data_IF_688930870375
#
_entry.id   IF_688930870375
#
_cell.length_a   1.000
_cell.length_b   1.000
_cell.length_c   1.000
_cell.angle_alpha   90.00
_cell.angle_beta   90.00
_cell.angle_gamma   90.00
#
_symmetry.space_group_name_H-M   'P 1'
#
loop_
_entity.id
_entity.type
_entity.pdbx_description
1 polymer ?
#
# COMPACT_ATOMS: atom_id res chain seq x y z
N UNK A 1 64.00 -19.51 13.66
CA UNK A 1 62.51 -19.12 13.46
C UNK A 1 62.42 -17.85 12.73
N UNK A 2 62.50 -17.32 12.19
CA UNK A 2 62.38 -15.41 11.86
C UNK A 2 61.18 -15.73 11.10
N UNK A 3 60.87 -16.24 10.63
CA UNK A 3 59.44 -16.46 9.63
C UNK A 3 58.09 -15.69 9.90
N UNK A 4 57.84 -14.66 11.15
CA UNK A 4 57.15 -14.88 11.72
C UNK A 4 56.57 -13.60 11.94
N UNK A 5 57.67 -12.35 11.75
CA UNK A 5 57.65 -11.21 11.74
C UNK A 5 57.45 -10.16 10.43
N UNK A 6 57.83 -10.29 9.71
CA UNK A 6 58.09 -9.56 8.27
C UNK A 6 57.13 -10.42 7.66
N UNK A 7 56.86 -11.50 7.32
CA UNK A 7 55.59 -12.25 6.64
C UNK A 7 54.37 -11.38 6.62
N UNK A 8 54.28 -11.84 8.33
CA UNK A 8 53.10 -11.12 8.89
C UNK A 8 52.71 -9.13 8.43
N UNK A 9 54.00 -8.67 7.92
CA UNK A 9 53.89 -7.68 7.80
C UNK A 9 53.19 -6.84 5.80
N UNK A 10 54.19 -8.22 4.93
CA UNK A 10 53.73 -7.87 4.01
C UNK A 10 52.22 -8.73 3.64
N UNK A 11 51.88 -9.24 4.48
CA UNK A 11 50.42 -9.55 4.41
C UNK A 11 49.42 -9.02 5.26
N UNK A 12 50.08 -7.76 5.96
CA UNK A 12 49.21 -7.20 6.55
C UNK A 12 47.90 -6.19 5.90
N UNK A 13 48.80 -6.17 4.55
CA UNK A 13 47.80 -5.38 3.64
C UNK A 13 46.15 -5.81 3.41
N UNK A 14 47.00 -7.64 3.05
CA UNK A 14 45.53 -8.09 2.82
C UNK A 14 44.90 -8.83 4.00
N UNK A 15 45.52 -8.59 5.25
CA UNK A 15 44.91 -8.75 6.33
C UNK A 15 43.55 -7.30 6.90
N UNK A 16 43.86 -6.46 6.46
CA UNK A 16 43.26 -5.44 6.69
C UNK A 16 42.15 -4.71 5.16
N UNK A 17 42.09 -5.02 4.22
CA UNK A 17 41.09 -5.60 3.04
C UNK A 17 40.67 -6.68 3.15
N UNK A 18 41.06 -7.73 3.90
CA UNK A 18 39.66 -8.89 3.99
C UNK A 18 39.17 -8.50 5.45
N UNK A 19 39.82 -7.89 6.54
CA UNK A 19 38.92 -7.40 7.49
C UNK A 19 38.08 -6.24 7.15
N UNK A 20 38.15 -5.09 6.74
CA UNK A 20 37.72 -4.40 6.00
C UNK A 20 36.22 -4.78 5.29
N UNK A 21 36.22 -5.77 4.26
CA UNK A 21 35.83 -6.31 3.69
C UNK A 21 34.61 -6.97 4.36
N UNK A 22 34.78 -7.65 5.34
CA UNK A 22 33.94 -8.67 6.18
C UNK A 22 33.46 -7.56 6.77
N UNK A 23 33.90 -6.72 7.46
CA UNK A 23 33.40 -5.69 8.47
C UNK A 23 32.53 -5.22 7.57
N UNK A 24 32.54 -4.35 6.21
CA UNK A 24 31.72 -3.92 5.34
C UNK A 24 30.46 -4.69 4.65
N UNK A 25 30.79 -6.02 4.81
CA UNK A 25 29.96 -6.92 4.19
C UNK A 25 28.61 -7.16 5.45
N UNK A 26 29.31 -7.64 6.60
CA UNK A 26 28.49 -7.58 7.83
C UNK A 26 27.56 -6.57 8.39
N UNK A 27 28.20 -5.14 8.43
CA UNK A 27 27.68 -3.71 8.20
C UNK A 27 26.30 -3.33 7.38
N UNK A 28 27.12 -3.80 6.08
CA UNK A 28 26.04 -4.16 4.98
C UNK A 28 24.60 -4.56 4.94
N UNK A 29 24.63 -5.82 6.05
CA UNK A 29 24.17 -6.71 5.25
C UNK A 29 22.72 -6.27 6.83
N UNK A 30 23.67 -5.79 7.81
CA UNK A 30 22.82 -5.53 8.86
C UNK A 30 21.82 -4.43 8.39
N UNK A 31 22.27 -3.42 8.22
CA UNK A 31 22.30 -2.10 8.33
C UNK A 31 20.86 -2.16 6.87
N UNK A 32 21.14 -3.29 5.84
CA UNK A 32 20.27 -3.18 4.37
C UNK A 32 18.72 -3.81 4.98
N UNK A 33 18.88 -5.08 5.73
CA UNK A 33 17.97 -5.40 6.35
C UNK A 33 17.54 -4.61 7.25
N UNK A 34 17.65 -3.70 8.03
CA UNK A 34 17.51 -3.15 9.07
C UNK A 34 16.54 -2.06 8.05
N UNK A 35 17.17 -1.42 6.74
CA UNK A 35 16.30 -0.04 6.52
C UNK A 35 15.51 -0.75 5.32
N UNK A 36 15.70 -1.65 4.74
CA UNK A 36 14.42 -2.77 3.92
C UNK A 36 13.14 -2.81 5.05
N UNK A 37 13.35 -3.33 6.31
CA UNK A 37 12.29 -3.88 7.00
C UNK A 37 11.51 -2.89 7.11
N UNK A 38 12.30 -1.27 7.72
CA UNK A 38 11.54 -0.16 8.07
C UNK A 38 10.68 0.54 6.71
N UNK A 39 11.60 0.51 5.41
CA UNK A 39 10.82 0.93 3.92
C UNK A 39 9.76 -0.23 3.33
N UNK A 40 9.37 -1.67 4.42
CA UNK A 40 8.54 -2.64 3.79
C UNK A 40 7.58 -2.05 4.97
N UNK A 41 7.70 -1.91 6.01
CA UNK A 41 6.30 -1.46 7.34
C UNK A 41 5.68 0.28 6.66
N UNK A 42 6.70 0.87 6.28
CA UNK A 42 5.98 1.74 5.49
C UNK A 42 5.16 2.17 4.35
N UNK A 43 5.61 1.18 3.35
CA UNK A 43 4.78 1.46 2.01
C UNK A 43 4.27 -0.06 2.23
N UNK A 44 4.01 -0.77 3.18
CA UNK A 44 2.63 -1.94 3.50
C UNK A 44 1.65 -0.80 4.33
N UNK A 45 2.26 -0.04 5.34
CA UNK A 45 1.16 0.72 5.71
C UNK A 45 0.03 2.04 4.53
N UNK A 46 0.88 2.66 4.20
CA UNK A 46 0.64 3.13 3.02
C UNK A 46 -0.57 3.09 2.16
N UNK A 47 -0.39 1.19 1.59
CA UNK A 47 -1.62 0.40 1.28
C UNK A 47 -2.36 0.33 2.02
N UNK A 48 -2.56 -0.17 2.73
CA UNK A 48 -3.48 -0.14 3.86
C UNK A 48 -4.67 0.47 4.27
N UNK A 49 -3.91 1.85 3.77
CA UNK A 49 -4.50 3.58 4.41
C UNK A 49 -5.50 3.43 3.10
N UNK A 50 -5.18 3.47 1.67
CA UNK A 50 -5.44 3.41 0.97
C UNK A 50 -6.89 2.51 0.61
N UNK A 51 -6.37 1.42 1.30
CA UNK A 51 -7.62 0.59 1.19
C UNK A 51 -8.59 0.55 1.88
N UNK A 52 -8.40 1.05 3.70
CA UNK A 52 -9.46 1.15 4.46
C UNK A 52 -9.81 2.75 3.92
N UNK A 53 -9.62 3.24 2.82
CA UNK A 53 -10.15 4.78 2.43
C UNK A 53 -11.43 4.18 0.76
N UNK A 54 -10.89 3.38 0.53
CA UNK A 54 -11.77 2.60 -0.50
C UNK A 54 -12.86 1.92 0.04
N UNK A 55 -12.38 1.34 1.18
CA UNK A 55 -13.90 0.56 2.20
C UNK A 55 -14.44 1.36 2.85
N UNK A 56 -14.02 2.72 3.27
CA UNK A 56 -14.96 3.71 3.72
C UNK A 56 -16.06 4.18 2.63
N UNK A 57 -15.30 4.16 1.55
CA UNK A 57 -15.70 5.11 0.50
C UNK A 57 -17.24 4.36 0.07
N UNK A 58 -17.15 2.84 -0.54
CA UNK A 58 -17.65 1.24 -0.69
C UNK A 58 -19.11 1.78 -0.04
N UNK A 59 -18.63 1.55 1.22
CA UNK A 59 -19.71 1.38 2.49
C UNK A 59 -20.58 2.56 2.15
N UNK A 60 -20.09 4.10 2.35
CA UNK A 60 -20.93 4.97 2.07
C UNK A 60 -21.72 5.04 0.66
N UNK A 61 -21.42 4.55 -0.18
CA UNK A 61 -21.57 4.36 -1.73
C UNK A 61 -23.28 3.11 -1.43
N UNK A 62 -22.58 2.41 -1.05
CA UNK A 62 -23.50 0.85 -0.30
C UNK A 62 -24.96 1.22 0.45
N UNK A 63 -25.17 2.42 1.25
CA UNK A 63 -25.57 3.10 2.21
C UNK A 63 -26.54 4.34 1.14
N UNK A 64 -26.28 4.94 0.68
CA UNK A 64 -26.53 5.58 -0.39
C UNK A 64 -27.73 5.13 -1.22
N UNK A 65 -27.20 3.52 -1.67
CA UNK A 65 -27.97 2.54 -2.68
C UNK A 65 -29.49 2.33 -2.38
N UNK A 66 -28.93 1.82 -1.04
CA UNK A 66 -29.83 1.05 0.32
C UNK A 66 -31.59 2.10 0.27
N UNK A 67 -30.80 3.49 0.62
CA UNK A 67 -31.75 4.50 1.23
C UNK A 67 -32.96 4.67 0.26
N UNK A 68 -32.36 4.06 -1.38
CA UNK A 68 -33.59 5.03 -2.42
C UNK A 68 -34.46 3.76 -2.67
N UNK A 69 -34.00 2.25 -2.37
CA UNK A 69 -34.67 1.16 -1.97
C UNK A 69 -35.89 1.09 -1.35
N UNK A 70 -35.52 1.79 -0.25
CA UNK A 70 -36.58 1.87 0.91
C UNK A 70 -37.86 3.03 0.78
N UNK A 71 -37.56 4.11 0.28
CA UNK A 71 -38.36 5.24 -0.71
C UNK A 71 -39.29 4.64 -1.37
N UNK A 72 -39.35 3.46 -1.78
CA UNK A 72 -40.26 3.00 -2.91
C UNK A 72 -41.00 1.86 -2.31
N UNK A 73 -40.77 1.14 -0.79
CA UNK A 73 -41.40 0.04 -0.75
C UNK A 73 -41.37 0.45 0.97
N UNK A 74 -43.05 0.32 1.07
CA UNK A 74 -43.31 -0.07 2.34
C UNK A 74 -42.88 -1.04 2.81
N UNK A 75 -42.02 -0.55 4.12
CA UNK A 75 -41.58 -2.07 5.28
C UNK A 75 -41.83 -3.64 4.63
N UNK A 76 -40.78 -4.04 4.75
CA UNK A 76 -40.57 -5.01 5.04
C UNK A 76 -39.27 -6.14 5.35
N UNK A 77 -39.25 -6.40 6.53
CA UNK A 77 -37.84 -6.88 7.39
C UNK A 77 -37.55 -8.03 6.34
N UNK A 78 -36.08 -8.52 5.92
CA UNK A 78 -35.40 -9.73 6.58
C UNK A 78 -34.50 -10.27 5.97
N UNK A 79 -32.78 -9.81 6.13
CA UNK A 79 -32.11 -10.85 5.58
C UNK A 79 -30.93 -10.57 6.19
N UNK A 80 -30.67 -10.90 7.22
CA UNK A 80 -29.25 -11.58 8.08
C UNK A 80 -28.38 -11.07 7.11
N UNK A 81 -27.46 -10.10 7.37
CA UNK A 81 -25.97 -10.17 7.28
C UNK A 81 -25.73 -8.76 8.07
N UNK A 82 -25.23 -8.96 9.36
CA UNK A 82 -24.20 -8.23 9.83
C UNK A 82 -22.93 -7.09 9.45
N UNK A 83 -23.87 -6.00 8.82
CA UNK A 83 -23.14 -5.14 8.27
C UNK A 83 -23.64 -3.92 9.02
N UNK A 84 -23.05 -3.22 9.98
CA UNK A 84 -23.28 -2.29 10.39
C UNK A 84 -23.78 -1.26 9.59
N UNK A 85 -25.31 -1.51 10.13
CA UNK A 85 -26.11 -0.30 9.87
C UNK A 85 -25.76 1.06 10.58
N UNK A 86 -25.05 1.87 9.66
CA UNK A 86 -25.13 3.03 10.30
C UNK A 86 -25.94 3.90 9.52
N UNK A 87 -27.11 4.67 10.09
CA UNK A 87 -27.86 5.43 9.54
C UNK A 87 -27.29 7.13 10.09
N UNK A 88 -26.17 7.41 8.97
CA UNK A 88 -25.89 8.91 9.74
C UNK A 88 -26.51 9.55 8.62
N UNK A 89 -27.26 10.73 9.70
CA UNK A 89 -28.09 11.79 8.65
C UNK A 89 -27.51 12.45 7.79
N UNK A 90 -26.23 12.40 7.63
CA UNK A 90 -25.17 13.05 6.49
C UNK A 90 -25.52 12.18 5.40
N UNK A 91 -26.00 10.94 5.07
CA UNK A 91 -26.32 10.32 3.99
C UNK A 91 -27.47 10.78 3.35
N UNK A 92 -28.39 11.38 4.22
CA UNK A 92 -29.61 11.68 3.43
C UNK A 92 -29.67 12.81 2.63
N UNK A 93 -28.87 13.89 2.71
CA UNK A 93 -28.19 15.37 2.27
C UNK A 93 -27.76 15.04 1.34
N UNK A 94 -27.18 13.45 0.88
CA UNK A 94 -26.12 13.57 -0.34
C UNK A 94 -26.96 13.66 -1.74
N UNK A 95 -26.12 13.95 -2.73
CA UNK A 95 -27.28 13.58 -4.08
C UNK A 95 -27.69 12.37 -4.40
N UNK A 96 -28.57 12.15 -4.92
CA UNK A 96 -28.96 10.38 -5.27
C UNK A 96 -28.41 9.80 -6.72
N UNK A 97 -28.33 8.46 -5.85
CA UNK A 97 -27.33 7.60 -7.34
C UNK A 97 -28.47 7.37 -8.91
N UNK A 98 -27.90 7.59 -9.32
CA UNK A 98 -28.45 7.71 -10.43
C UNK A 98 -29.65 6.26 -10.54
N UNK A 99 -30.56 6.46 -11.02
CA UNK A 99 -31.71 5.12 -10.93
C UNK A 99 -30.92 4.14 -12.37
N UNK A 100 -30.93 2.86 -11.68
CA UNK A 100 -31.03 2.00 -12.62
C UNK A 100 -29.62 0.86 -13.50
N UNK A 101 -28.33 0.90 -12.38
CA UNK A 101 -27.18 0.74 -13.02
C UNK A 101 -26.93 -0.34 -12.03
N UNK A 102 -27.65 -1.78 -12.77
CA UNK A 102 -27.38 -3.30 -11.93
C UNK A 102 -25.87 -3.22 -12.09
N UNK A 103 -25.27 -2.48 -13.15
CA UNK A 103 -23.82 -2.38 -13.18
C UNK A 103 -22.95 -2.56 -12.15
N UNK A 104 -23.42 -0.64 -11.66
CA UNK A 104 -22.58 0.07 -10.44
C UNK A 104 -22.93 -1.00 -9.03
N UNK A 105 -24.44 -1.47 -9.22
CA UNK A 105 -24.75 -2.64 -8.02
C UNK A 105 -23.79 -3.58 -8.17
N UNK A 106 -23.36 -4.21 -9.07
CA UNK A 106 -22.29 -5.24 -9.12
C UNK A 106 -21.11 -4.75 -8.83
N UNK A 107 -19.96 -3.47 -9.44
CA UNK A 107 -19.10 -2.91 -9.35
C UNK A 107 -18.33 -2.98 -8.26
N UNK A 108 -20.15 -2.14 -7.24
CA UNK A 108 -19.75 -2.25 -5.56
C UNK A 108 -19.60 -3.30 -5.01
N UNK A 109 -20.01 -4.23 -5.11
CA UNK A 109 -20.23 -5.42 -4.43
C UNK A 109 -18.85 -6.20 -4.66
N UNK A 110 -18.36 -5.83 -5.97
CA UNK A 110 -16.98 -6.58 -6.21
C UNK A 110 -15.90 -5.50 -5.48
N UNK A 111 -16.13 -4.35 -5.59
CA UNK A 111 -15.23 -3.41 -4.28
C UNK A 111 -15.60 -3.98 -3.26
N UNK A 112 -16.54 -3.94 -2.86
CA UNK A 112 -16.54 -4.67 -1.25
C UNK A 112 -16.17 -5.83 -0.90
N UNK A 113 -16.23 -6.40 -1.69
CA UNK A 113 -15.52 -8.19 -2.00
C UNK A 113 -14.03 -7.82 -1.49
N UNK A 114 -13.37 -7.11 -2.82
CA UNK A 114 -11.66 -7.15 -2.39
C UNK A 114 -11.12 -6.02 -1.78
N UNK A 115 -12.22 -5.14 -0.81
CA UNK A 115 -11.50 -4.13 0.49
C UNK A 115 -11.93 -4.88 1.71
N UNK A 116 -12.43 -6.09 1.64
CA UNK A 116 -13.35 -6.50 2.80
C UNK A 116 -11.76 -7.12 4.05
N UNK A 117 -11.72 -6.31 4.76
CA UNK A 117 -10.37 -6.44 6.13
C UNK A 117 -10.64 -7.88 6.39
N UNK A 118 -11.60 -8.30 6.84
CA UNK A 118 -11.90 -10.18 7.18
C UNK A 118 -11.01 -11.23 5.96
N UNK A 119 -10.84 -10.43 4.71
CA UNK A 119 -11.08 -11.69 3.95
C UNK A 119 -9.04 -11.35 3.35
N UNK A 120 -8.59 -10.17 4.09
CA UNK A 120 -6.76 -10.01 3.69
C UNK A 120 -6.12 -11.06 4.46
N UNK A 121 -5.28 -11.56 4.33
CA UNK A 121 -4.19 -12.39 4.70
C UNK A 121 -2.90 -11.21 4.85
N UNK A 122 -2.80 -10.98 6.60
CA UNK A 122 -1.76 -9.98 6.84
C UNK A 122 -0.51 -10.88 7.46
N UNK A 123 0.04 -12.05 6.46
CA UNK A 123 1.25 -12.51 6.50
C UNK A 123 2.08 -11.85 5.57
N UNK A 124 3.43 -11.88 6.31
CA UNK A 124 4.87 -11.24 5.48
C UNK A 124 4.97 -12.35 4.84
N UNK A 125 4.50 -13.29 3.77
CA UNK A 125 4.82 -13.94 2.74
C UNK A 125 4.68 -12.91 1.38
N UNK A 126 5.54 -13.64 0.55
CA UNK A 126 5.49 -13.20 -0.73
C UNK A 126 3.96 -13.11 -1.43
N UNK A 127 3.11 -14.58 -1.52
CA UNK A 127 2.06 -14.41 -1.88
C UNK A 127 1.26 -13.59 -1.50
N UNK A 128 1.05 -13.33 0.28
CA UNK A 128 0.07 -12.19 1.11
C UNK A 128 0.19 -11.35 0.76
N UNK A 129 1.44 -10.90 0.22
CA UNK A 129 1.86 -9.48 -0.39
C UNK A 129 1.43 -9.11 -1.66
N UNK A 130 1.30 -9.74 -2.63
CA UNK A 130 0.76 -9.69 -3.98
C UNK A 130 -0.40 -9.76 -4.04
N UNK A 131 -0.71 -10.54 -3.42
CA UNK A 131 -2.58 -10.54 -3.37
C UNK A 131 -3.36 -9.44 -2.96
N UNK A 132 -2.65 -8.62 -1.77
CA UNK A 132 -3.00 -7.60 -1.30
C UNK A 132 -2.78 -6.43 -2.32
N UNK A 133 -1.89 -6.20 -3.17
CA UNK A 133 -1.30 -5.58 -4.06
C UNK A 133 -2.80 -5.62 -5.51
N UNK A 134 -2.93 -6.65 -5.63
CA UNK A 134 -3.60 -7.26 -6.80
C UNK A 134 -4.97 -6.70 -6.17
N UNK A 135 -5.51 -6.88 -4.98
CA UNK A 135 -6.56 -6.44 -5.02
C UNK A 135 -6.81 -4.81 -4.52
N UNK A 136 -5.98 -4.25 -4.24
CA UNK A 136 -6.27 -2.80 -4.08
C UNK A 136 -5.69 -1.90 -5.61
N UNK A 137 -5.41 -2.86 -6.74
CA UNK A 137 -5.61 -2.46 -7.80
C UNK A 137 -6.70 -2.23 -8.78
N UNK A 138 -7.22 -3.51 -8.38
CA UNK A 138 -8.71 -4.15 -8.85
C UNK A 138 -9.24 -3.30 -7.89
N UNK A 139 -9.76 -2.74 -6.91
CA UNK A 139 -10.39 -1.77 -6.00
C UNK A 139 -10.56 -0.48 -6.74
N UNK A 140 -9.09 0.44 -6.80
CA UNK A 140 -8.74 1.29 -7.29
C UNK A 140 -9.64 1.19 -8.64
N UNK A 141 -9.44 0.42 -9.72
CA UNK A 141 -10.15 0.53 -10.94
C UNK A 141 -11.30 0.78 -10.45
N UNK A 142 -11.99 -0.18 -10.03
CA UNK A 142 -13.85 -0.62 -9.47
C UNK A 142 -14.71 1.06 -9.33
N UNK A 143 -13.57 1.47 -8.16
CA UNK A 143 -13.57 2.64 -7.47
C UNK A 143 -14.10 3.61 -8.43
N UNK A 144 -12.77 3.96 -9.36
CA UNK A 144 -13.13 4.60 -10.64
C UNK A 144 -14.06 4.93 -11.20
N UNK A 145 -14.58 3.27 -11.98
CA UNK A 145 -15.66 3.02 -12.23
C UNK A 145 -17.02 3.43 -12.06
N UNK A 146 -17.39 3.16 -10.76
CA UNK A 146 -18.46 3.97 -10.06
C UNK A 146 -18.22 5.38 -9.71
N UNK A 147 -17.30 5.91 -9.80
CA UNK A 147 -16.90 7.45 -9.28
C UNK A 147 -17.69 8.13 -11.02
N UNK A 148 -17.16 7.29 -12.03
CA UNK A 148 -17.75 7.71 -13.25
C UNK A 148 -19.22 7.87 -13.55
N UNK A 149 -19.54 6.25 -13.12
CA UNK A 149 -21.05 5.94 -13.42
C UNK A 149 -21.72 6.88 -12.19
N UNK A 150 -21.62 7.52 -11.37
CA UNK A 150 -22.29 8.62 -10.19
C UNK A 150 -22.10 9.86 -11.34
N UNK A 151 -21.11 10.18 -12.37
CA UNK A 151 -20.42 11.78 -12.49
C UNK A 151 -20.18 12.64 -11.45
N UNK A 152 -19.59 12.12 -10.30
CA UNK A 152 -18.75 12.69 -8.83
C UNK A 152 -17.69 13.27 -9.85
N UNK A 153 -17.30 14.14 -10.37
CA UNK A 153 -15.94 14.45 -11.05
C UNK A 153 -14.79 14.59 -9.75
N UNK A 154 -13.58 13.51 -10.06
CA UNK A 154 -12.72 13.69 -9.02
C UNK A 154 -12.12 15.04 -8.48
N UNK A 155 -12.59 15.29 -7.32
CA UNK A 155 -11.50 16.98 -6.80
C UNK A 155 -10.45 16.05 -6.35
N UNK A 156 -9.66 16.49 -6.65
CA UNK A 156 -8.07 16.44 -7.28
C UNK A 156 -7.30 16.75 -6.17
N UNK A 157 -7.83 17.23 -4.47
CA UNK A 157 -7.62 17.97 -3.61
C UNK A 157 -7.50 17.15 -2.58
N UNK A 158 -7.36 15.82 -2.81
CA UNK A 158 -7.17 14.52 -2.31
C UNK A 158 -6.16 13.53 -2.77
N UNK A 159 -5.78 13.52 -3.61
CA UNK A 159 -4.73 12.41 -4.74
C UNK A 159 -3.25 13.28 -3.75
N UNK A 160 -3.14 12.78 -2.76
CA UNK A 160 -1.60 12.12 -2.52
C UNK A 160 -1.35 11.60 -3.69
N UNK A 161 -0.95 11.42 -4.79
CA UNK A 161 -0.55 10.91 -6.14
C UNK A 161 0.99 10.81 -5.17
N UNK A 162 1.44 9.56 -5.00
CA UNK A 162 2.72 9.02 -4.98
C UNK A 162 3.45 9.62 -6.53
N UNK A 163 4.05 10.72 -6.06
CA UNK A 163 4.59 11.08 -7.30
C UNK A 163 5.94 10.34 -7.29
N UNK A 164 6.25 10.59 -8.96
CA UNK A 164 7.20 9.46 -9.07
C UNK A 164 7.06 7.87 -9.08
N UNK A 165 6.90 6.89 -9.80
CA UNK A 165 7.44 5.84 -10.87
C UNK A 165 8.26 6.89 -11.61
N UNK A 166 9.33 6.94 -10.43
CA UNK A 166 10.96 6.89 -11.18
C UNK A 166 11.47 5.92 -10.50
N UNK A 167 12.07 4.68 -11.63
CA UNK A 167 13.07 4.15 -11.11
C UNK A 167 14.04 4.48 -11.13
N UNK A 168 14.43 5.38 -10.06
CA UNK A 168 15.67 6.17 -9.91
C UNK A 168 16.27 5.62 -7.94
N UNK A 169 16.52 4.70 -8.31
CA UNK A 169 16.71 3.99 -7.24
C UNK A 169 17.42 2.29 -7.40
N UNK A 170 17.97 1.88 -8.69
CA UNK A 170 18.71 0.72 -8.87
C UNK A 170 20.04 0.92 -7.60
N UNK A 171 19.84 0.03 -6.79
CA UNK A 171 20.57 -0.42 -5.93
C UNK A 171 22.16 -0.54 -6.36
N UNK A 172 22.61 -0.15 -7.10
CA UNK A 172 24.26 -0.10 -7.70
C UNK A 172 24.29 1.03 -7.75
N UNK A 173 24.41 1.62 -6.89
CA UNK A 173 25.16 2.74 -6.11
C UNK A 173 26.80 2.32 -6.30
N UNK A 174 27.30 3.03 -7.20
CA UNK A 174 28.74 2.85 -7.15
C UNK A 174 29.53 2.99 -5.94
N UNK A 175 29.84 2.46 -5.34
CA UNK A 175 30.47 2.38 -3.81
C UNK A 175 31.98 3.08 -4.01
N UNK A 176 32.36 3.47 -5.54
CA UNK A 176 33.60 4.30 -5.54
C UNK A 176 33.79 5.56 -6.12
N UNK A 177 32.41 6.56 -5.78
CA UNK A 177 32.30 7.62 -5.71
C UNK A 177 32.47 8.58 -4.13
N UNK A 178 33.14 7.57 -3.41
CA UNK A 178 33.21 8.76 -1.75
C UNK A 178 33.95 10.26 -2.06
N UNK A 179 34.16 10.41 -3.43
CA UNK A 179 34.57 12.01 -3.37
C UNK A 179 33.18 12.84 -3.25
N UNK A 180 32.16 12.92 -3.14
CA UNK A 180 31.04 13.66 -2.91
C UNK A 180 30.72 13.76 -1.84
N UNK A 181 31.64 13.43 -0.17
CA UNK A 181 31.62 13.70 1.00
C UNK A 181 31.80 15.02 1.34
N UNK A 182 31.07 16.41 0.83
CA UNK A 182 31.51 17.59 1.16
C UNK A 182 31.44 17.58 3.15
N UNK A 183 32.71 17.20 3.47
CA UNK A 183 32.91 17.39 5.14
C UNK A 183 32.91 18.70 5.37
N UNK A 184 32.10 19.61 6.42
CA UNK A 184 31.17 20.46 6.92
C UNK A 184 32.14 20.30 8.14
N UNK A 185 32.98 21.66 8.04
CA UNK A 185 34.62 21.58 9.17
C UNK A 185 33.67 22.32 10.05
#
# INVERSE_FOLDING_TARGET
>A
MEHNLLDSLLDLEEQFYNEGYELGTADGAATGYTEGSVFAVEKGFEKFVEMGRLYGKALVWAQRLEMKSSEGAGSRADSTTDTLSLNPSICKDMPSLPPHSTRLARNLQTLLELVDPATLDMSNTEEAVNDVDERLKGAATKAKLIQRAMGEREDSATQVEPKDMSTSGDGSGSIEDISALSIRH
#
